data_IF_875185096967
#
_entry.id   IF_875185096967
#
_cell.length_a   1.000
_cell.length_b   1.000
_cell.length_c   1.000
_cell.angle_alpha   90.00
_cell.angle_beta   90.00
_cell.angle_gamma   90.00
#
_symmetry.space_group_name_H-M   'P 1'
#
loop_
_entity.id
_entity.type
_entity.pdbx_description
1 polymer ?
#
# COMPACT_ATOMS: atom_id res chain seq x y z
N UNK A 1 -7.23 -27.20 -5.71
CA UNK A 1 -7.19 -27.75 -6.30
C UNK A 1 -7.15 -29.30 -6.64
N UNK A 2 -7.75 -29.94 -7.78
CA UNK A 2 -7.40 -31.66 -7.51
C UNK A 2 -5.71 -31.92 -7.32
N UNK A 3 -5.78 -32.92 -6.54
CA UNK A 3 -4.80 -33.59 -6.03
C UNK A 3 -3.55 -34.13 -7.01
N UNK A 4 -4.40 -34.45 -8.22
CA UNK A 4 -4.09 -35.47 -9.47
C UNK A 4 -2.76 -33.96 -10.45
N UNK A 5 -3.17 -33.10 -10.03
CA UNK A 5 -2.48 -31.77 -10.62
C UNK A 5 -1.42 -31.20 -9.93
N UNK A 6 -0.61 -31.70 -8.98
CA UNK A 6 0.45 -31.32 -7.98
C UNK A 6 1.61 -32.08 -8.21
N UNK A 7 2.22 -31.71 -9.02
CA UNK A 7 3.75 -32.45 -9.86
C UNK A 7 4.87 -31.62 -8.65
N UNK A 8 5.81 -32.61 -8.19
CA UNK A 8 6.98 -32.04 -7.13
C UNK A 8 7.89 -31.90 -8.40
N UNK A 9 7.87 -30.25 -8.05
CA UNK A 9 8.64 -29.76 -8.75
C UNK A 9 9.78 -28.86 -7.69
N UNK A 10 11.13 -28.94 -7.91
CA UNK A 10 12.25 -28.10 -6.98
C UNK A 10 12.76 -26.97 -7.95
N UNK A 11 12.26 -26.51 -8.84
CA UNK A 11 12.72 -25.60 -9.93
C UNK A 11 11.53 -24.57 -9.81
N UNK A 12 12.34 -23.06 -9.76
CA UNK A 12 11.44 -21.99 -9.87
C UNK A 12 10.69 -21.78 -11.14
N UNK A 13 11.08 -22.07 -12.14
CA UNK A 13 10.64 -22.07 -13.36
C UNK A 13 9.52 -22.98 -13.64
N UNK A 14 9.48 -23.73 -13.23
CA UNK A 14 8.05 -24.74 -13.40
C UNK A 14 7.21 -24.69 -12.54
N UNK A 15 7.46 -24.10 -11.06
CA UNK A 15 6.40 -23.40 -10.20
C UNK A 15 5.57 -22.75 -11.07
N UNK A 16 6.63 -21.83 -11.65
CA UNK A 16 5.76 -20.84 -12.36
C UNK A 16 5.41 -21.16 -13.58
N UNK A 17 5.50 -22.03 -14.31
CA UNK A 17 4.90 -22.07 -15.31
C UNK A 17 3.42 -23.11 -14.86
N UNK A 18 3.04 -23.95 -13.63
CA UNK A 18 2.18 -24.80 -12.78
C UNK A 18 1.40 -23.95 -12.15
N UNK A 19 1.61 -22.73 -11.97
CA UNK A 19 1.32 -21.10 -11.16
C UNK A 19 0.60 -20.72 -12.11
N UNK A 20 1.57 -20.11 -13.07
CA UNK A 20 0.23 -19.45 -14.56
C UNK A 20 -0.98 -20.74 -15.35
N UNK A 21 -0.24 -22.11 -15.18
CA UNK A 21 -1.70 -23.43 -16.06
C UNK A 21 -3.13 -22.50 -15.24
N UNK A 22 -2.64 -22.97 -13.65
CA UNK A 22 -3.80 -23.30 -12.89
C UNK A 22 -4.34 -21.47 -12.32
N UNK A 23 -3.73 -21.16 -12.63
CA UNK A 23 -4.35 -19.17 -12.39
C UNK A 23 -4.26 -18.92 -10.85
N UNK A 24 -2.54 -19.29 -10.29
CA UNK A 24 -2.72 -19.25 -8.92
C UNK A 24 -1.42 -18.43 -8.73
N UNK A 25 -1.28 -18.09 -7.78
CA UNK A 25 0.12 -17.15 -7.44
C UNK A 25 1.28 -18.44 -7.05
N UNK A 26 2.90 -17.59 -7.42
CA UNK A 26 3.73 -18.94 -7.35
C UNK A 26 3.37 -19.50 -5.63
N UNK A 27 3.58 -18.46 -4.43
CA UNK A 27 3.21 -19.03 -3.30
C UNK A 27 2.17 -19.92 -3.07
N UNK A 28 0.89 -19.77 -3.90
CA UNK A 28 -0.30 -20.35 -3.61
C UNK A 28 0.16 -22.21 -3.89
N UNK A 29 1.12 -21.80 -4.56
CA UNK A 29 0.98 -23.57 -5.57
C UNK A 29 2.62 -24.18 -4.64
N UNK A 30 2.94 -23.22 -4.01
CA UNK A 30 4.17 -23.46 -3.22
C UNK A 30 4.04 -24.42 -1.96
N UNK A 31 3.30 -23.11 -1.31
CA UNK A 31 2.38 -23.65 -0.29
C UNK A 31 1.43 -24.88 -0.32
N UNK A 32 0.91 -25.18 -1.33
CA UNK A 32 0.37 -26.16 -1.54
C UNK A 32 0.85 -27.72 -1.99
N UNK A 33 2.46 -27.46 -2.44
CA UNK A 33 3.58 -28.39 -2.53
C UNK A 33 3.92 -28.86 -1.28
N UNK A 34 3.77 -27.82 -0.45
CA UNK A 34 4.40 -28.03 1.48
C UNK A 34 3.29 -28.73 1.57
N UNK A 35 2.16 -28.53 1.67
CA UNK A 35 1.04 -28.97 2.48
C UNK A 35 0.78 -30.23 2.12
N UNK A 36 1.14 -30.71 1.03
CA UNK A 36 1.38 -32.16 0.77
C UNK A 36 1.96 -33.41 0.65
N UNK A 37 3.28 -32.51 1.37
CA UNK A 37 4.62 -33.24 1.04
C UNK A 37 5.28 -33.40 0.25
N UNK A 38 5.04 -32.61 -0.65
CA UNK A 38 5.73 -32.77 -1.92
C UNK A 38 6.94 -31.92 -2.64
N UNK A 39 7.36 -31.07 -1.49
CA UNK A 39 8.73 -30.68 -1.14
C UNK A 39 9.09 -30.60 0.26
N UNK A 40 10.96 -30.48 0.18
CA UNK A 40 10.87 -30.80 1.59
C UNK A 40 11.07 -29.42 1.92
N UNK A 41 10.77 -29.08 3.47
CA UNK A 41 10.84 -27.65 4.12
C UNK A 41 11.96 -26.86 4.01
N UNK A 42 12.92 -27.37 3.71
CA UNK A 42 14.52 -26.50 3.52
C UNK A 42 14.47 -25.94 1.96
N UNK A 43 14.03 -26.69 0.98
CA UNK A 43 14.10 -26.31 -0.09
C UNK A 43 12.91 -25.54 -0.48
N UNK A 44 11.30 -25.71 0.54
CA UNK A 44 10.01 -24.55 0.67
C UNK A 44 11.00 -23.23 0.75
N UNK A 45 11.41 -22.72 2.24
CA UNK A 45 11.95 -21.64 2.40
C UNK A 45 13.22 -20.53 1.46
N UNK A 46 13.88 -21.97 0.80
CA UNK A 46 14.90 -20.96 -0.06
C UNK A 46 13.94 -20.42 -1.34
N UNK A 47 13.03 -21.19 -2.18
CA UNK A 47 11.90 -20.74 -2.84
C UNK A 47 11.18 -20.05 -2.31
N UNK A 48 10.53 -19.64 -1.69
CA UNK A 48 9.78 -18.66 -0.64
C UNK A 48 10.59 -17.57 -1.04
N UNK A 49 11.62 -17.42 -0.38
CA UNK A 49 12.97 -16.36 -0.53
C UNK A 49 12.79 -16.11 -2.26
N UNK A 50 12.76 -16.59 -2.60
CA UNK A 50 13.39 -16.47 -3.94
C UNK A 50 12.47 -15.30 -4.97
N UNK A 51 11.05 -16.37 -4.60
CA UNK A 51 9.68 -15.52 -5.02
C UNK A 51 9.86 -14.11 -4.31
N UNK A 52 9.94 -14.43 -3.08
CA UNK A 52 9.76 -12.92 -2.78
C UNK A 52 10.61 -11.88 -3.11
N UNK A 53 11.81 -11.92 -3.27
CA UNK A 53 13.19 -11.30 -4.38
C UNK A 53 12.64 -10.85 -5.79
N UNK A 54 11.45 -11.68 -5.80
CA UNK A 54 11.21 -11.35 -7.52
C UNK A 54 10.36 -10.17 -7.29
N UNK A 55 9.66 -9.79 -5.93
CA UNK A 55 8.68 -8.72 -6.20
C UNK A 55 9.33 -7.69 -6.20
N UNK A 56 9.15 -6.58 -6.74
CA UNK A 56 9.23 -4.90 -6.70
C UNK A 56 8.35 -4.93 -5.32
N UNK A 57 9.56 -4.51 -4.78
CA UNK A 57 9.43 -3.02 -3.52
C UNK A 57 9.28 -1.95 -4.03
N UNK A 58 7.61 -1.56 -4.15
CA UNK A 58 7.86 -0.01 -4.73
C UNK A 58 8.28 0.49 -3.34
N UNK A 59 9.11 1.51 -3.73
CA UNK A 59 10.14 1.90 -2.51
C UNK A 59 9.03 2.89 -2.26
N UNK A 60 8.50 3.11 -0.79
CA UNK A 60 7.89 4.00 -0.19
C UNK A 60 8.66 5.46 -0.52
N UNK A 61 7.76 6.30 -1.60
CA UNK A 61 8.55 7.59 -1.31
C UNK A 61 8.44 8.09 -0.58
N UNK A 62 9.42 9.04 -0.06
CA UNK A 62 9.41 9.64 1.26
C UNK A 62 7.86 10.61 0.98
N UNK A 63 6.75 10.26 2.07
CA UNK A 63 5.47 10.73 1.71
C UNK A 63 5.76 12.28 2.10
N UNK A 64 5.75 13.43 1.01
CA UNK A 64 5.56 14.63 1.42
C UNK A 64 3.93 14.78 1.76
N UNK A 65 3.49 14.57 3.09
CA UNK A 65 2.54 14.78 4.11
C UNK A 65 1.77 16.59 3.13
N UNK A 66 0.85 16.10 2.44
CA UNK A 66 -0.30 17.29 1.43
C UNK A 66 -0.20 18.12 2.67
N UNK A 67 -0.40 19.68 2.46
CA UNK A 67 -0.10 21.06 3.48
C UNK A 67 -1.43 20.95 4.23
N UNK A 68 -2.50 20.34 3.75
CA UNK A 68 -3.58 20.44 4.65
C UNK A 68 -3.50 19.48 5.29
N UNK A 69 -3.35 18.01 5.02
CA UNK A 69 -3.27 16.57 6.22
C UNK A 69 -1.80 17.59 7.41
N UNK A 70 -0.58 18.46 7.21
CA UNK A 70 0.17 18.91 7.48
C UNK A 70 -0.34 19.98 9.06
N UNK A 71 -1.39 20.56 8.23
CA UNK A 71 -1.94 22.13 8.92
C UNK A 71 -2.58 21.09 10.07
N UNK A 72 -4.07 20.27 9.59
CA UNK A 72 -4.91 19.49 10.45
C UNK A 72 -4.10 19.17 11.74
N UNK A 73 -2.64 17.95 11.07
CA UNK A 73 -2.51 17.28 12.15
C UNK A 73 -1.53 18.40 13.28
N UNK A 74 -0.58 19.44 12.97
CA UNK A 74 -0.16 20.69 13.59
C UNK A 74 -1.13 21.51 14.30
N UNK A 75 -1.95 21.87 14.41
CA UNK A 75 -2.54 22.56 14.67
C UNK A 75 -3.68 22.24 14.96
N UNK A 76 -4.69 20.85 15.09
CA UNK A 76 -5.46 20.42 15.32
C UNK A 76 -6.81 20.39 14.30
N UNK A 77 -7.70 19.60 14.15
CA UNK A 77 -8.75 19.21 13.53
C UNK A 77 -9.98 20.16 13.99
N UNK A 78 -9.90 20.30 15.02
CA UNK A 78 -10.92 21.61 15.77
C UNK A 78 -10.72 22.95 15.27
N UNK A 79 -9.47 23.26 15.17
CA UNK A 79 -8.87 24.87 14.60
C UNK A 79 -9.37 24.84 13.59
N UNK A 80 -8.80 23.74 12.80
CA UNK A 80 -8.74 23.77 11.20
C UNK A 80 -10.55 23.80 10.49
N UNK A 81 -11.12 23.32 10.94
CA UNK A 81 -12.92 23.22 10.86
C UNK A 81 -13.13 24.77 11.20
N UNK A 82 -13.58 25.33 12.34
CA UNK A 82 -13.28 26.64 12.88
C UNK A 82 -12.95 27.57 11.91
N UNK A 83 -11.74 27.59 11.37
CA UNK A 83 -11.21 28.47 10.21
C UNK A 83 -12.03 28.53 9.21
N UNK A 84 -12.22 26.99 8.60
CA UNK A 84 -12.80 26.76 7.37
C UNK A 84 -14.35 27.26 7.90
N UNK A 85 -15.23 27.08 8.73
CA UNK A 85 -16.44 27.44 8.72
C UNK A 85 -16.45 29.12 9.15
N UNK A 86 -15.60 29.99 9.90
CA UNK A 86 -15.79 31.40 9.90
C UNK A 86 -15.48 31.73 8.62
N UNK A 87 -14.57 31.10 7.33
CA UNK A 87 -14.44 31.49 6.27
C UNK A 87 -15.72 31.08 5.56
N UNK A 88 -16.58 30.05 5.67
CA UNK A 88 -17.62 30.33 4.79
C UNK A 88 -18.66 31.19 5.39
N UNK A 89 -18.36 31.68 6.69
CA UNK A 89 -20.02 32.06 7.37
C UNK A 89 -19.44 34.28 6.85
N UNK A 90 -18.30 34.15 6.03
CA UNK A 90 -17.75 35.49 5.58
C UNK A 90 -17.14 36.18 6.68
N UNK A 91 -17.25 35.54 7.94
CA UNK A 91 -16.74 36.23 8.92
C UNK A 91 -14.37 36.63 9.27
N UNK A 92 -13.81 35.75 8.08
CA UNK A 92 -12.73 35.46 7.64
C UNK A 92 -12.32 35.64 6.40
N UNK A 93 -11.72 36.65 5.95
CA UNK A 93 -11.40 36.69 4.62
C UNK A 93 -9.71 35.52 4.14
N UNK A 94 -10.17 35.32 3.44
CA UNK A 94 -9.37 33.95 2.93
C UNK A 94 -7.64 34.55 3.16
N UNK A 95 -7.38 35.53 3.07
CA UNK A 95 -5.62 35.81 3.36
C UNK A 95 -5.58 36.10 5.30
N UNK A 96 -6.27 36.00 5.71
CA UNK A 96 -5.92 35.64 7.34
C UNK A 96 -6.74 34.04 7.77
N UNK A 97 -7.53 33.35 7.08
CA UNK A 97 -7.35 31.97 7.06
C UNK A 97 -5.90 31.42 6.85
N UNK A 98 -5.54 31.90 5.50
CA UNK A 98 -4.30 31.41 5.04
C UNK A 98 -3.08 31.55 5.85
N UNK A 99 -2.73 32.47 6.75
CA UNK A 99 -2.41 32.60 7.87
C UNK A 99 -2.47 31.99 9.19
N UNK A 100 -3.73 32.07 9.24
CA UNK A 100 -4.07 30.81 10.62
C UNK A 100 -3.58 29.17 10.23
N UNK A 101 -3.61 28.99 9.19
CA UNK A 101 -4.18 27.44 8.78
C UNK A 101 -2.59 27.35 7.73
N UNK A 102 -1.69 28.19 7.76
CA UNK A 102 -0.12 28.22 7.18
C UNK A 102 -0.94 27.72 5.80
N UNK A 103 -1.39 27.95 5.34
CA UNK A 103 -1.84 27.34 3.92
C UNK A 103 -1.51 27.91 2.64
N UNK A 104 -1.45 27.72 1.27
CA UNK A 104 -1.87 29.08 0.61
C UNK A 104 -2.72 29.80 0.33
N UNK A 105 -3.16 30.79 0.03
CA UNK A 105 -4.93 31.15 -0.20
C UNK A 105 -5.11 30.27 -1.19
N UNK A 106 -4.40 29.87 -2.76
CA UNK A 106 -5.23 28.71 -3.56
C UNK A 106 -5.63 27.58 -2.82
N UNK A 107 -4.89 26.86 -1.78
CA UNK A 107 -5.50 26.11 -1.19
C UNK A 107 -6.37 25.94 0.06
N UNK A 108 -6.25 27.40 0.51
CA UNK A 108 -6.97 27.40 1.02
C UNK A 108 -9.23 27.80 0.57
N UNK A 109 -9.01 28.38 -0.62
CA UNK A 109 -10.20 28.40 -1.85
C UNK A 109 -10.69 26.92 -2.40
N UNK A 110 -9.49 25.99 -2.13
CA UNK A 110 -10.01 24.33 -2.39
C UNK A 110 -10.45 23.69 -1.40
N UNK A 111 -10.62 24.04 0.11
CA UNK A 111 -10.82 23.07 0.81
C UNK A 111 -12.10 23.86 1.56
N UNK A 112 -12.72 25.26 1.15
CA UNK A 112 -13.68 25.92 1.70
C UNK A 112 -14.88 26.01 1.21
#
# INVERSE_FOLDING_TARGET
MPENYLVASENLSEIQTYANTFRVSREVYLRQLKEKNKINRTKFFVLLAEIKSTYKHSAKSPGFALPGVKSRASRGETFFNLVLDSLNQNRLSYTQASTLLGLRISKVLNEA
#
